data_IF_072962879002
#
_entry.id   IF_072962879002
#
_cell.length_a   1.000
_cell.length_b   1.000
_cell.length_c   1.000
_cell.angle_alpha   90.00
_cell.angle_beta   90.00
_cell.angle_gamma   90.00
#
_symmetry.space_group_name_H-M   'P 1'
#
loop_
_entity.id
_entity.type
_entity.pdbx_description
1 polymer ?
#
# COMPACT_ATOMS: atom_id res chain seq x y z
N UNK A 1 11.53 12.76 -7.62
CA UNK A 1 11.50 11.90 -6.43
C UNK A 1 10.80 11.10 -6.10
N UNK A 2 11.19 9.70 -5.32
CA UNK A 2 9.93 8.87 -5.41
C UNK A 2 8.94 9.18 -4.09
N UNK A 3 7.62 8.85 -4.61
CA UNK A 3 6.82 8.70 -3.24
C UNK A 3 6.46 7.45 -2.57
N UNK A 4 6.11 7.71 -1.48
CA UNK A 4 5.42 6.20 -0.45
C UNK A 4 4.16 6.72 0.07
N UNK A 5 3.64 5.56 -0.07
CA UNK A 5 1.99 5.84 1.23
C UNK A 5 2.98 5.35 2.47
N UNK A 6 2.64 6.22 3.09
CA UNK A 6 2.72 6.42 4.44
C UNK A 6 1.50 5.97 5.49
N UNK A 7 1.48 5.20 6.36
CA UNK A 7 0.55 4.61 7.20
C UNK A 7 0.55 5.32 8.85
N UNK A 8 0.04 6.23 9.30
CA UNK A 8 -0.41 6.37 10.68
C UNK A 8 -1.34 5.70 11.42
N UNK A 9 -1.12 4.69 11.90
CA UNK A 9 -2.59 3.94 12.29
C UNK A 9 -3.09 4.59 13.63
N UNK A 10 -2.60 5.34 14.12
CA UNK A 10 -3.59 5.52 15.31
C UNK A 10 -4.37 7.06 14.83
N UNK A 11 -4.27 7.20 13.39
CA UNK A 11 -4.96 8.08 12.82
C UNK A 11 -6.18 7.66 12.40
N UNK A 12 -6.15 6.17 12.02
CA UNK A 12 -7.06 5.36 11.72
C UNK A 12 -9.07 5.54 11.94
N UNK A 13 -9.65 5.61 11.45
CA UNK A 13 -10.83 5.54 12.43
C UNK A 13 -11.74 4.71 11.92
N UNK A 14 -11.66 3.52 11.18
CA UNK A 14 -12.09 2.81 10.46
C UNK A 14 -13.27 2.97 9.63
N UNK A 15 -13.46 4.04 8.91
CA UNK A 15 -14.18 4.46 8.01
C UNK A 15 -14.32 3.79 6.28
N UNK A 16 -13.22 2.75 6.52
CA UNK A 16 -12.98 2.17 5.28
C UNK A 16 -13.39 2.58 3.61
N UNK A 17 -13.13 4.13 4.08
CA UNK A 17 -13.05 4.84 2.65
C UNK A 17 -12.19 4.27 1.71
N UNK A 18 -11.04 4.05 1.89
CA UNK A 18 -9.84 3.58 1.45
C UNK A 18 -9.86 2.50 0.73
N UNK A 19 -10.84 1.27 1.45
CA UNK A 19 -11.38 0.30 0.30
C UNK A 19 -12.15 0.43 -0.67
N UNK A 20 -13.08 1.53 -0.35
CA UNK A 20 -14.33 2.01 -1.18
C UNK A 20 -13.69 2.82 -2.51
N UNK A 21 -12.89 3.70 -1.94
CA UNK A 21 -12.53 4.32 -3.49
C UNK A 21 -11.29 3.83 -4.28
N UNK A 22 -10.21 2.06 -3.76
CA UNK A 22 -9.49 1.74 -4.64
C UNK A 22 -9.71 1.00 -5.47
N UNK A 23 -9.54 1.64 -6.80
CA UNK A 23 -9.90 0.81 -8.12
C UNK A 23 -9.83 -0.72 -8.49
N UNK A 24 -8.52 -0.93 -7.16
CA UNK A 24 -8.11 -2.46 -7.44
C UNK A 24 -8.14 -3.40 -6.54
N UNK A 25 -9.39 -2.36 -5.27
CA UNK A 25 -9.43 -3.49 -4.50
C UNK A 25 -8.55 -3.84 -3.29
N UNK A 26 -7.38 -3.24 -3.45
CA UNK A 26 -6.07 -3.55 -2.82
C UNK A 26 -5.62 -2.55 -1.32
N UNK A 27 -6.51 -2.07 -1.21
CA UNK A 27 -6.80 -2.05 0.01
C UNK A 27 -7.54 -2.54 1.44
N UNK A 28 -6.85 -2.89 2.00
CA UNK A 28 -7.27 -3.39 3.41
C UNK A 28 -7.34 -2.93 4.68
N UNK A 29 -8.80 -2.92 5.88
CA UNK A 29 -8.55 -2.32 7.25
C UNK A 29 -8.34 -3.16 7.66
N UNK A 30 -7.64 -3.58 8.50
CA UNK A 30 -7.79 -4.78 9.62
C UNK A 30 -8.07 -4.31 10.66
N UNK A 31 -8.30 -4.26 12.01
CA UNK A 31 -9.30 -4.17 12.85
C UNK A 31 -8.48 -5.25 14.18
N UNK A 32 -8.17 -4.58 15.39
CA UNK A 32 -7.87 -5.20 16.22
C UNK A 32 -8.55 -4.54 17.24
N UNK A 33 -9.90 -5.73 17.74
CA UNK A 33 -10.78 -5.04 18.49
C UNK A 33 -10.03 -4.85 20.31
N UNK A 34 -9.44 -5.91 20.36
CA UNK A 34 -9.13 -6.03 21.79
C UNK A 34 -8.25 -4.67 22.15
N UNK A 35 -7.36 -3.90 21.02
CA UNK A 35 -6.59 -3.05 21.61
C UNK A 35 -7.46 -1.51 20.73
N UNK A 36 -8.41 -1.62 20.00
CA UNK A 36 -8.92 -0.97 19.24
C UNK A 36 -8.10 -0.08 18.04
N UNK A 37 -7.92 -0.78 17.61
CA UNK A 37 -6.87 -0.30 16.64
C UNK A 37 -7.13 -0.99 15.09
N UNK A 38 -7.29 0.41 14.32
CA UNK A 38 -6.96 -0.37 12.89
C UNK A 38 -6.28 0.06 12.02
N UNK A 39 -5.51 -1.01 10.97
CA UNK A 39 -4.62 -0.43 9.83
C UNK A 39 -4.86 -0.70 9.16
N UNK A 40 -4.80 0.13 8.09
CA UNK A 40 -5.08 0.05 6.02
C UNK A 40 -3.71 -0.64 5.63
N UNK A 41 -4.17 -1.86 5.33
CA UNK A 41 -2.97 -2.83 4.90
C UNK A 41 -2.89 -3.01 2.95
N UNK A 42 -1.72 -2.21 2.46
CA UNK A 42 -1.96 -1.95 0.88
C UNK A 42 -0.48 -2.53 0.45
N UNK A 43 0.37 -2.65 -0.28
CA UNK A 43 1.46 -2.81 -1.20
C UNK A 43 2.27 -2.12 -0.95
N UNK A 44 3.82 -2.60 -0.39
CA UNK A 44 4.57 -1.96 0.23
C UNK A 44 5.67 -1.01 -0.63
N UNK A 45 5.29 -1.67 -2.38
CA UNK A 45 5.85 -1.63 -3.64
C UNK A 45 7.51 -1.32 -2.99
N UNK A 46 7.99 -2.66 -2.93
CA UNK A 46 9.25 -3.25 -2.39
C UNK A 46 10.08 -3.31 -3.20
N UNK A 47 11.51 -2.48 -2.85
CA UNK A 47 12.51 -2.66 -3.94
C UNK A 47 13.23 -3.77 -4.12
N UNK A 48 13.51 -4.56 -3.55
CA UNK A 48 13.47 -6.08 -3.98
C UNK A 48 11.92 -6.94 -4.19
N UNK A 49 11.23 -6.40 -4.82
CA UNK A 49 9.96 -7.05 -4.96
C UNK A 49 9.94 -8.43 -5.82
N UNK A 50 9.63 -9.24 -4.57
CA UNK A 50 9.57 -10.97 -4.55
C UNK A 50 8.73 -11.39 -6.00
N UNK A 51 7.18 -10.72 -6.21
CA UNK A 51 6.78 -10.56 -7.43
C UNK A 51 7.08 -10.23 -8.44
N UNK A 52 7.98 -9.39 -8.88
CA UNK A 52 8.48 -9.66 -9.98
C UNK A 52 9.66 -10.39 -10.43
N UNK A 53 10.23 -11.08 -9.01
CA UNK A 53 11.56 -11.90 -9.54
C UNK A 53 10.77 -13.04 -10.18
N UNK A 54 9.84 -13.58 -9.42
CA UNK A 54 8.80 -15.22 -9.36
C UNK A 54 8.11 -14.80 -10.77
N UNK A 55 7.52 -13.92 -10.98
CA UNK A 55 7.06 -13.57 -11.96
C UNK A 55 7.64 -14.49 -13.67
N UNK A 56 7.25 -16.05 -13.96
CA UNK A 56 7.87 -15.96 -15.35
C UNK A 56 7.43 -15.89 -16.91
N UNK A 57 6.90 -14.63 -16.72
CA UNK A 57 6.47 -14.00 -18.23
C UNK A 57 7.18 -12.56 -17.94
N UNK A 58 7.32 -12.11 -17.21
CA UNK A 58 7.67 -10.43 -17.20
C UNK A 58 6.71 -9.89 -17.09
N UNK A 59 5.63 -10.24 -16.79
CA UNK A 59 4.42 -9.13 -16.00
C UNK A 59 4.45 -8.21 -15.22
N UNK A 60 5.25 -8.76 -14.24
CA UNK A 60 5.63 -7.77 -12.87
C UNK A 60 6.80 -6.61 -13.41
N UNK A 61 6.56 -5.53 -13.47
CA UNK A 61 7.67 -4.61 -13.87
C UNK A 61 7.19 -3.50 -13.23
N UNK A 62 8.20 -2.20 -13.13
CA UNK A 62 8.05 -1.16 -12.05
C UNK A 62 7.89 -0.09 -13.05
N UNK A 63 6.80 0.88 -12.37
CA UNK A 63 6.74 1.86 -13.80
C UNK A 63 7.61 2.84 -12.93
N UNK A 64 7.46 4.48 -13.72
CA UNK A 64 7.83 5.54 -13.47
C UNK A 64 7.91 6.20 -12.24
N UNK A 65 6.37 5.84 -11.63
CA UNK A 65 6.38 6.60 -10.09
C UNK A 65 7.32 5.51 -9.12
N UNK A 66 7.34 4.57 -9.66
CA UNK A 66 7.90 3.70 -8.68
C UNK A 66 7.16 2.68 -8.39
N UNK A 67 5.88 2.53 -9.12
CA UNK A 67 4.95 1.21 -8.61
C UNK A 67 5.44 0.23 -9.04
N UNK A 68 4.97 -1.23 -8.69
CA UNK A 68 4.75 -2.69 -9.22
C UNK A 68 3.85 -2.55 -9.98
N UNK A 69 3.50 -2.79 -10.78
CA UNK A 69 2.27 -2.72 -11.90
C UNK A 69 2.37 -4.31 -12.65
N UNK A 70 1.05 -4.95 -13.35
CA UNK A 70 1.14 -5.98 -14.04
C UNK A 70 0.20 -5.61 -14.75
N UNK A 71 1.21 -6.67 -16.35
CA UNK A 71 0.67 -5.82 -17.43
C UNK A 71 -0.20 -7.35 -17.61
N UNK A 72 -1.68 -7.21 -17.98
CA UNK A 72 -2.82 -8.17 -17.99
C UNK A 72 -1.94 -8.98 -19.50
N UNK A 73 -1.57 -8.24 -20.49
CA UNK A 73 -1.66 -8.66 -21.25
C UNK A 73 0.10 -9.72 -21.38
N UNK A 74 0.70 -9.91 -20.59
CA UNK A 74 2.07 -10.78 -20.51
C UNK A 74 1.22 -11.57 -19.19
N UNK A 75 0.77 -11.73 -18.43
CA UNK A 75 0.08 -12.06 -17.51
C UNK A 75 -0.68 -13.32 -17.36
N UNK A 76 -0.25 -14.51 -17.31
CA UNK A 76 -0.55 -16.03 -17.56
C UNK A 76 -1.45 -16.48 -16.35
N UNK A 77 -1.77 -15.86 -15.30
CA UNK A 77 -2.73 -16.23 -14.47
C UNK A 77 -2.14 -17.30 -13.39
N UNK A 78 -0.91 -17.73 -13.52
CA UNK A 78 -0.52 -18.65 -12.47
C UNK A 78 0.01 -18.18 -10.95
N UNK A 79 -0.27 -16.88 -10.67
CA UNK A 79 -0.79 -17.25 -8.80
C UNK A 79 0.47 -17.23 -8.24
N UNK A 80 1.67 -17.03 -8.79
CA UNK A 80 2.83 -17.64 -8.06
C UNK A 80 3.22 -16.20 -7.43
N UNK A 81 2.90 -14.60 -7.98
CA UNK A 81 3.53 -13.46 -7.06
C UNK A 81 2.64 -13.31 -6.39
N UNK A 82 1.23 -13.86 -6.07
CA UNK A 82 0.26 -13.73 -4.95
C UNK A 82 0.73 -14.53 -3.52
N UNK A 83 1.63 -15.95 -3.90
CA UNK A 83 2.36 -16.48 -2.98
C UNK A 83 3.43 -15.72 -2.57
N UNK A 84 4.01 -15.41 -3.92
CA UNK A 84 5.53 -14.63 -3.03
C UNK A 84 5.14 -13.22 -2.38
N UNK A 85 4.17 -12.73 -2.61
CA UNK A 85 4.23 -11.55 -1.89
C UNK A 85 3.92 -11.76 -0.16
N UNK A 86 4.99 -11.40 0.60
CA UNK A 86 4.71 -11.90 2.34
C UNK A 86 3.72 -10.90 2.94
N UNK A 87 3.30 -9.78 2.27
CA UNK A 87 2.04 -9.14 2.77
C UNK A 87 0.27 -9.44 2.81
N UNK A 88 0.04 -10.71 1.62
CA UNK A 88 -0.26 -11.27 0.95
C UNK A 88 -0.96 -9.85 -0.20
N UNK A 89 -0.64 -9.28 -0.35
CA UNK A 89 -1.41 -7.97 -1.05
C UNK A 89 -1.92 -7.73 -2.45
N UNK A 90 -1.57 -9.48 -3.19
CA UNK A 90 -1.65 -9.20 -4.64
C UNK A 90 -3.04 -10.50 -4.23
N UNK A 91 -3.92 -10.31 -5.31
CA UNK A 91 -4.72 -11.50 -5.83
C UNK A 91 -5.17 -11.69 -7.37
N UNK A 92 -5.60 -12.79 -7.51
CA UNK A 92 -6.31 -12.58 -8.83
C UNK A 92 -7.48 -12.74 -9.21
N UNK A 93 -7.82 -11.54 -10.15
CA UNK A 93 -9.68 -11.89 -10.11
C UNK A 93 -9.76 -13.02 -11.11
N UNK A 94 -10.80 -13.83 -11.25
CA UNK A 94 -11.24 -14.33 -11.98
C UNK A 94 -12.25 -13.75 -13.33
N UNK A 95 -12.96 -12.68 -12.82
CA UNK A 95 -13.65 -12.06 -13.20
C UNK A 95 -12.86 -10.91 -14.19
N UNK A 96 -11.99 -10.33 -13.95
CA UNK A 96 -11.35 -9.57 -14.81
C UNK A 96 -9.76 -9.83 -15.25
N UNK A 97 -9.81 -11.45 -14.84
CA UNK A 97 -8.68 -12.17 -15.51
C UNK A 97 -7.24 -11.22 -15.35
N UNK A 98 -7.39 -10.86 -14.53
CA UNK A 98 -5.86 -10.48 -14.04
C UNK A 98 -5.44 -10.12 -12.58
N UNK A 99 -4.08 -9.87 -12.52
CA UNK A 99 -3.72 -9.79 -10.84
C UNK A 99 -4.26 -8.07 -10.65
N UNK A 100 -4.80 -8.25 -9.37
CA UNK A 100 -5.68 -7.11 -9.06
C UNK A 100 -4.36 -6.87 -7.35
N UNK A 101 -3.74 -5.75 -7.24
CA UNK A 101 -2.95 -4.98 -6.63
C UNK A 101 -2.43 -3.44 -6.53
N UNK A 102 -2.08 -2.58 -5.51
CA UNK A 102 -2.00 -1.66 -5.94
C UNK A 102 -0.65 -1.11 -6.90
N UNK A 103 -1.22 -0.48 -7.45
CA UNK A 103 -0.67 0.45 -8.32
C UNK A 103 -0.33 1.81 -8.48
N UNK A 104 -0.44 2.23 -6.74
CA UNK A 104 -0.09 3.89 -6.70
C UNK A 104 -1.25 4.96 -7.50
N UNK A 105 -2.52 3.64 -8.01
CA UNK A 105 -2.96 4.87 -9.38
C UNK A 105 -2.53 5.86 -10.05
N UNK A 106 -1.28 5.20 -10.90
CA UNK A 106 -0.79 5.98 -11.88
C UNK A 106 -0.21 7.70 -10.95
N UNK A 107 0.29 7.65 -9.91
CA UNK A 107 0.62 8.47 -8.68
C UNK A 107 -0.43 9.46 -8.48
N UNK A 108 -1.84 9.23 -8.08
CA UNK A 108 -2.61 9.83 -7.83
C UNK A 108 -3.68 8.89 -6.95
N UNK A 109 -2.47 8.15 -5.77
CA UNK A 109 -2.88 7.58 -4.74
C UNK A 109 -4.65 8.34 -4.34
N UNK A 110 -5.44 7.50 -4.10
CA UNK A 110 -7.13 7.73 -4.17
C UNK A 110 -7.22 7.85 -2.58
N UNK A 111 -6.45 6.42 -2.41
CA UNK A 111 -7.41 6.02 -0.62
C UNK A 111 -6.05 7.07 -0.02
N UNK A 112 -5.21 8.08 -0.06
CA UNK A 112 -4.71 9.14 0.61
C UNK A 112 -5.49 10.58 0.27
N UNK A 113 -5.73 10.60 -0.59
CA UNK A 113 -6.79 11.53 -0.87
C UNK A 113 -7.91 12.04 -0.46
N UNK A 114 -8.48 10.88 -0.35
CA UNK A 114 -9.92 10.53 0.32
C UNK A 114 -10.00 9.90 1.94
N UNK A 115 -8.72 9.77 2.15
CA UNK A 115 -8.55 9.29 4.07
C UNK A 115 -9.03 10.70 4.74
N UNK A 116 -10.05 10.69 5.30
CA UNK A 116 -10.85 12.09 6.23
C UNK A 116 -9.45 12.58 7.44
N UNK A 117 -9.09 11.24 7.99
CA UNK A 117 -8.19 11.63 9.30
C UNK A 117 -6.77 11.20 8.48
N UNK A 118 -6.60 11.37 7.68
CA UNK A 118 -4.82 11.22 6.85
C UNK A 118 -4.03 10.32 7.64
N UNK A 119 -4.59 9.36 7.64
CA UNK A 119 -4.07 8.19 8.18
C UNK A 119 -3.34 7.47 7.36
N UNK A 120 -3.59 7.80 6.03
CA UNK A 120 -3.05 7.15 4.61
C UNK A 120 -2.41 8.40 3.97
N UNK A 121 -0.93 8.62 3.74
CA UNK A 121 -0.70 10.14 3.27
C UNK A 121 0.35 9.26 1.70
N UNK A 122 0.36 10.23 0.98
CA UNK A 122 1.27 9.55 -0.80
C UNK A 122 2.08 10.79 -0.32
N UNK A 123 3.61 10.79 0.09
CA UNK A 123 4.79 11.63 0.33
C UNK A 123 5.54 11.44 -0.63
N UNK A 124 6.38 12.53 -0.76
CA UNK A 124 8.38 12.09 -1.11
C UNK A 124 8.81 11.36 -0.01
N UNK A 125 9.67 10.66 -0.23
CA UNK A 125 10.17 9.69 0.72
C UNK A 125 10.73 10.77 1.94
N UNK A 126 11.43 11.46 1.73
CA UNK A 126 11.97 12.53 2.66
C UNK A 126 11.16 12.98 3.47
N UNK A 127 10.08 13.77 3.21
CA UNK A 127 9.72 14.02 3.63
C UNK A 127 8.27 13.30 4.75
N UNK A 128 8.25 11.86 4.66
CA UNK A 128 7.19 10.91 4.90
C UNK A 128 8.24 10.73 6.33
N UNK A 129 9.77 10.37 6.20
CA UNK A 129 10.38 10.08 7.05
C UNK A 129 11.00 11.17 8.01
N UNK A 130 10.57 12.66 7.81
CA UNK A 130 10.55 13.49 8.75
C UNK A 130 9.42 13.81 9.56
N UNK A 131 8.39 13.47 9.02
CA UNK A 131 6.83 13.38 9.63
C UNK A 131 7.53 12.24 10.84
N UNK A 132 7.84 10.86 10.55
CA UNK A 132 7.85 10.01 11.40
C UNK A 132 8.70 10.39 12.41
N UNK A 133 10.10 11.26 12.01
CA UNK A 133 10.90 11.36 13.17
C UNK A 133 10.34 12.84 14.18
N UNK A 134 9.34 13.52 13.69
CA UNK A 134 8.33 14.40 14.22
C UNK A 134 7.70 13.24 15.20
N UNK A 135 7.19 12.53 15.17
CA UNK A 135 6.04 12.00 15.59
C UNK A 135 6.73 11.03 17.14
N UNK A 136 7.70 10.37 16.62
CA UNK A 136 8.92 9.50 17.72
C UNK A 136 9.44 10.80 18.71
N UNK A 137 9.89 11.91 17.74
CA UNK A 137 10.64 12.82 18.89
C UNK A 137 9.47 13.73 19.91
N UNK A 138 7.85 13.78 19.33
CA UNK A 138 7.37 14.10 20.47
C UNK A 138 6.69 13.08 21.29
N UNK A 139 7.13 12.04 21.40
CA UNK A 139 6.87 11.19 22.77
C UNK A 139 8.21 11.63 23.89
N UNK A 140 8.99 12.07 23.28
CA UNK A 140 10.23 12.19 24.07
C UNK A 140 10.17 13.46 25.01
N UNK A 141 9.46 14.44 24.58
CA UNK A 141 8.84 15.34 25.22
C UNK A 141 7.70 15.20 26.29
N UNK A 142 7.05 14.09 26.26
CA UNK A 142 6.17 13.45 27.14
C UNK A 142 6.69 13.19 28.55
N UNK A 143 8.35 12.38 28.89
CA UNK A 143 9.23 12.42 29.80
C UNK A 143 9.64 13.38 30.44
N UNK A 144 9.47 14.73 29.64
CA UNK A 144 10.36 16.00 30.53
C UNK A 144 9.50 16.71 31.16
N UNK A 145 7.99 16.38 30.80
CA UNK A 145 6.66 16.91 31.49
C UNK A 145 6.15 16.26 32.65
#
# INVERSE_FOLDING_TARGET
>A
MSKILMISPKKCNNCKTCEAVCPNSAVNVITFEEVKVSVPIMCMQCENAACMMVCPTGAMSRDENGAVVSDPGKCIGCKVCASACPMGNIHYSTTKKRIMKCNLCDGNAQCAKYCPTRAIEYLDETKANINKKRELASKFTELFN
#
